data_IF_823167081163
#
_entry.id   IF_823167081163
#
_cell.length_a   1.000
_cell.length_b   1.000
_cell.length_c   1.000
_cell.angle_alpha   90.00
_cell.angle_beta   90.00
_cell.angle_gamma   90.00
#
_symmetry.space_group_name_H-M   'P 1'
#
loop_
_entity.id
_entity.type
_entity.pdbx_description
1 polymer ?
#
# COMPACT_ATOMS: atom_id res chain seq x y z
N UNK A 1 -29.10 -5.13 16.03
CA UNK A 1 -29.56 -3.63 15.70
C UNK A 1 -29.12 -3.23 14.41
N UNK A 2 -29.55 -2.92 12.90
CA UNK A 2 -29.24 -2.67 12.35
C UNK A 2 -28.78 -1.26 12.08
N UNK A 3 -27.38 -0.70 12.08
CA UNK A 3 -27.24 0.33 12.15
C UNK A 3 -27.09 1.18 10.72
N UNK A 4 -27.11 0.88 9.71
CA UNK A 4 -27.10 1.37 8.77
C UNK A 4 -26.35 -0.01 7.43
N UNK A 5 -27.34 0.24 6.32
CA UNK A 5 -27.04 -0.41 5.14
C UNK A 5 -26.49 0.37 3.93
N UNK A 6 -25.27 -0.04 3.77
CA UNK A 6 -24.72 1.44 2.66
C UNK A 6 -24.52 0.45 1.09
N UNK A 7 -25.20 0.39 0.00
CA UNK A 7 -24.41 0.23 -1.15
C UNK A 7 -23.52 0.83 -2.05
N UNK A 8 -22.15 0.60 -2.28
CA UNK A 8 -21.25 1.45 -2.70
C UNK A 8 -20.72 0.64 -4.01
N UNK A 9 -20.07 1.71 -4.58
CA UNK A 9 -19.57 1.31 -6.32
C UNK A 9 -18.02 1.50 -6.22
N UNK A 10 -17.17 0.55 -6.47
CA UNK A 10 -15.86 0.69 -6.60
C UNK A 10 -15.54 0.87 -7.82
N UNK A 11 -14.74 1.81 -8.66
CA UNK A 11 -13.92 2.11 -9.56
C UNK A 11 -12.66 1.11 -9.90
N UNK A 12 -11.95 1.29 -11.13
CA UNK A 12 -10.70 0.62 -10.58
C UNK A 12 -9.53 1.56 -10.16
N UNK A 13 -9.62 2.64 -9.94
CA UNK A 13 -8.77 3.47 -9.45
C UNK A 13 -9.13 3.45 -7.91
N UNK A 14 -10.36 3.03 -7.53
CA UNK A 14 -10.80 2.23 -6.11
C UNK A 14 -10.03 1.72 -5.22
N UNK A 15 -10.07 0.47 -6.13
CA UNK A 15 -9.63 -1.13 -6.06
C UNK A 15 -7.62 -0.78 -5.90
N UNK A 16 -7.31 -0.39 -6.44
CA UNK A 16 -5.90 0.45 -6.75
C UNK A 16 -5.71 0.88 -5.59
N UNK A 17 -6.48 1.98 -4.85
CA UNK A 17 -5.81 2.63 -4.14
C UNK A 17 -6.47 1.77 -2.69
N UNK A 18 -7.30 0.89 -2.42
CA UNK A 18 -7.51 -0.04 -1.59
C UNK A 18 -6.60 -0.89 -1.40
N UNK A 19 -6.14 -1.80 -2.44
CA UNK A 19 -4.68 -2.08 -2.25
C UNK A 19 -3.44 -1.40 -1.92
N UNK A 20 -3.25 -0.65 -2.61
CA UNK A 20 -1.95 0.45 -1.98
C UNK A 20 -1.99 0.45 0.06
N UNK A 21 -3.32 0.63 0.48
CA UNK A 21 -3.53 0.99 1.92
C UNK A 21 -3.25 -0.10 2.85
N UNK A 22 -3.57 -1.23 1.82
CA UNK A 22 -3.54 -2.30 2.23
C UNK A 22 -2.00 -2.82 2.50
N UNK A 23 -1.25 -2.49 1.28
CA UNK A 23 0.15 -2.89 1.30
C UNK A 23 1.14 -2.15 1.88
N UNK A 24 0.70 -0.75 2.40
CA UNK A 24 1.48 0.39 2.99
C UNK A 24 1.06 -0.10 4.88
N UNK A 25 0.17 -0.81 4.86
CA UNK A 25 -0.07 -1.21 6.68
C UNK A 25 0.38 -2.56 6.98
N UNK A 26 0.54 -3.36 5.98
CA UNK A 26 0.94 -4.92 5.81
C UNK A 26 2.90 -4.87 6.16
N UNK A 27 3.14 -3.23 5.72
CA UNK A 27 4.41 -3.62 5.87
C UNK A 27 4.92 -3.92 4.46
N UNK A 28 4.48 -4.40 3.69
CA UNK A 28 4.68 -4.94 1.96
C UNK A 28 5.39 -4.14 1.19
N UNK A 29 5.11 -2.76 1.15
CA UNK A 29 5.86 -1.50 0.92
C UNK A 29 6.69 -1.19 1.70
N UNK A 30 7.02 -1.42 2.15
CA UNK A 30 8.72 -0.98 3.26
C UNK A 30 9.78 -2.66 2.68
N UNK A 31 8.84 -3.80 2.29
CA UNK A 31 9.79 -5.27 2.30
C UNK A 31 9.93 -4.84 1.12
N UNK A 32 9.40 -4.27 -0.35
CA UNK A 32 9.66 -4.09 -1.30
C UNK A 32 10.55 -3.10 -1.53
N UNK A 33 10.30 -2.00 -1.21
CA UNK A 33 11.37 -0.60 -0.78
C UNK A 33 12.87 -0.89 -0.41
N UNK A 34 12.69 -1.92 0.35
CA UNK A 34 13.68 -2.81 1.49
C UNK A 34 14.65 -3.77 0.33
N UNK A 35 14.55 -4.43 -0.69
CA UNK A 35 14.84 -5.15 -1.64
C UNK A 35 15.18 -4.81 -2.50
N UNK A 36 14.52 -3.28 -3.58
CA UNK A 36 14.96 -2.98 -4.14
C UNK A 36 16.25 -2.31 -3.50
N UNK A 37 16.33 -1.25 -2.41
CA UNK A 37 17.50 -0.81 -1.66
C UNK A 37 18.61 -1.37 -2.35
N UNK A 38 18.47 -2.94 -1.84
CA UNK A 38 19.97 -3.81 -1.51
C UNK A 38 19.97 -3.64 -2.88
N UNK A 39 18.90 -4.60 -3.69
CA UNK A 39 19.80 -4.49 -4.94
C UNK A 39 20.44 -3.13 -5.82
N UNK A 40 20.09 -2.14 -5.61
CA UNK A 40 20.37 -0.80 -6.03
C UNK A 40 21.95 -1.18 -5.50
N UNK A 41 22.18 -1.17 -4.32
CA UNK A 41 23.47 -0.88 -3.26
C UNK A 41 24.40 -2.22 -4.02
N UNK A 42 24.14 -3.47 -3.96
CA UNK A 42 24.98 -4.49 -4.49
C UNK A 42 25.07 -4.44 -6.12
N UNK A 43 24.15 -3.73 -6.94
CA UNK A 43 24.37 -3.82 -8.20
C UNK A 43 25.73 -2.62 -8.33
N UNK A 44 25.66 -1.34 -7.82
CA UNK A 44 26.63 -0.16 -7.90
C UNK A 44 28.39 -0.83 -6.92
N UNK A 45 27.92 -1.24 -5.93
CA UNK A 45 29.24 -2.14 -5.30
C UNK A 45 29.71 -2.89 -6.11
N UNK A 46 29.04 -3.97 -7.32
CA UNK A 46 29.97 -5.08 -8.15
C UNK A 46 30.35 -4.18 -9.26
N UNK A 47 29.85 -2.83 -9.77
CA UNK A 47 30.15 -2.11 -10.53
C UNK A 47 31.64 -1.26 -10.22
N UNK A 48 31.25 -0.68 -9.37
CA UNK A 48 32.45 -0.05 -8.50
C UNK A 48 33.79 -0.94 -8.32
N UNK A 49 33.63 -2.28 -7.78
CA UNK A 49 34.68 -3.43 -7.83
C UNK A 49 35.37 -3.60 -9.18
N UNK A 50 34.12 -3.78 -10.07
CA UNK A 50 34.96 -4.02 -11.32
C UNK A 50 35.85 -2.87 -11.86
N UNK A 51 35.02 -1.35 -11.50
CA UNK A 51 36.19 -0.80 -12.09
C UNK A 51 37.63 -0.43 -11.63
N UNK A 52 37.77 -1.01 -9.45
CA UNK A 52 38.87 -1.01 -9.49
C UNK A 52 39.71 -2.19 -9.80
N UNK A 53 38.85 -3.21 -9.91
CA UNK A 53 39.72 -4.81 -10.74
C UNK A 53 40.70 -4.71 -12.26
N UNK A 54 39.56 -3.73 -12.85
CA UNK A 54 39.86 -3.06 -14.36
C UNK A 54 41.46 -2.62 -13.89
N UNK A 55 41.09 -1.41 -13.16
CA UNK A 55 42.48 -0.60 -12.57
C UNK A 55 44.07 -1.12 -12.16
N UNK A 56 43.87 -2.21 -11.16
CA UNK A 56 44.61 -3.16 -10.44
C UNK A 56 45.07 -4.01 -11.95
N UNK A 57 44.86 -4.52 -12.66
CA UNK A 57 44.80 -5.44 -13.78
C UNK A 57 45.43 -4.80 -15.16
N UNK A 58 45.58 -3.08 -14.72
CA UNK A 58 45.83 -2.20 -15.95
C UNK A 58 45.38 -2.70 -17.37
N UNK A 59 44.32 -3.53 -17.47
CA UNK A 59 43.62 -4.04 -19.00
C UNK A 59 43.63 -2.96 -20.07
N UNK A 60 43.51 -1.32 -19.50
CA UNK A 60 42.82 -0.48 -20.45
C UNK A 60 43.68 0.76 -20.04
N UNK A 61 43.99 1.05 -20.56
CA UNK A 61 45.25 3.15 -20.49
C UNK A 61 43.98 3.66 -20.29
N UNK A 62 42.68 3.58 -20.04
CA UNK A 62 41.63 4.50 -19.33
C UNK A 62 41.31 4.38 -18.13
N UNK A 63 41.71 3.13 -17.79
CA UNK A 63 41.88 2.55 -16.26
C UNK A 63 43.13 2.75 -15.78
N UNK A 64 44.21 2.98 -16.47
CA UNK A 64 45.20 3.08 -15.89
C UNK A 64 45.33 4.47 -14.79
N UNK A 65 44.52 5.41 -14.84
CA UNK A 65 44.41 7.09 -14.22
C UNK A 65 43.69 6.43 -13.31
N UNK A 66 44.26 6.84 -11.87
CA UNK A 66 43.82 7.01 -10.42
C UNK A 66 42.84 7.84 -10.53
N UNK A 67 43.02 8.46 -11.19
CA UNK A 67 42.10 10.10 -10.93
C UNK A 67 41.20 9.77 -11.67
N UNK A 68 40.69 9.08 -12.81
CA UNK A 68 39.52 8.53 -13.69
C UNK A 68 38.86 7.79 -12.69
N UNK A 69 39.79 6.76 -12.05
CA UNK A 69 38.60 5.69 -11.19
C UNK A 69 37.94 6.18 -10.09
N UNK A 70 38.33 7.39 -9.38
CA UNK A 70 38.49 7.54 -8.17
C UNK A 70 36.98 8.60 -8.72
N UNK A 71 36.74 9.53 -9.98
CA UNK A 71 35.92 9.99 -10.46
C UNK A 71 34.94 9.47 -10.66
N UNK A 72 35.00 8.07 -11.45
CA UNK A 72 33.78 7.69 -12.12
C UNK A 72 33.38 6.39 -10.75
N UNK A 73 34.13 6.31 -9.46
CA UNK A 73 33.85 5.59 -8.18
C UNK A 73 32.87 6.77 -7.70
N UNK A 74 32.94 8.02 -7.54
CA UNK A 74 31.95 9.09 -6.95
C UNK A 74 31.28 9.30 -7.57
N UNK A 75 30.63 9.22 -8.78
CA UNK A 75 29.50 9.53 -9.92
C UNK A 75 29.14 8.49 -9.33
N UNK A 76 29.26 7.31 -9.43
CA UNK A 76 28.26 6.10 -8.79
C UNK A 76 27.85 6.10 -7.62
N UNK A 77 28.59 6.00 -6.50
CA UNK A 77 28.24 6.96 -4.82
C UNK A 77 27.07 7.83 -5.19
N UNK A 78 27.28 8.74 -6.01
CA UNK A 78 26.21 10.23 -5.73
C UNK A 78 25.14 9.55 -6.56
N UNK A 79 25.22 8.79 -7.56
CA UNK A 79 23.68 8.10 -8.57
C UNK A 79 23.14 7.12 -7.21
N UNK A 80 23.75 6.52 -6.81
CA UNK A 80 23.49 5.81 -5.54
C UNK A 80 22.43 6.03 -4.43
N UNK A 81 23.30 7.24 -3.73
CA UNK A 81 22.86 7.99 -2.65
C UNK A 81 20.95 8.50 -3.59
N UNK A 82 21.06 8.94 -4.69
CA UNK A 82 20.28 9.84 -5.51
C UNK A 82 18.89 8.65 -5.48
N UNK A 83 19.52 7.74 -6.05
CA UNK A 83 18.58 6.09 -6.23
C UNK A 83 17.75 5.76 -4.83
N UNK A 84 18.53 5.89 -3.80
CA UNK A 84 17.95 5.52 -2.63
C UNK A 84 17.21 6.59 -2.16
N UNK A 85 17.43 8.01 -1.96
CA UNK A 85 16.56 8.76 -1.59
C UNK A 85 14.57 8.77 -2.43
N UNK A 86 14.93 8.61 -3.94
CA UNK A 86 13.87 8.29 -4.82
C UNK A 86 13.40 6.83 -4.43
N UNK A 87 13.70 5.60 -3.56
CA UNK A 87 13.34 4.08 -3.99
C UNK A 87 11.86 4.18 -3.55
N UNK A 88 11.83 5.35 -2.12
CA UNK A 88 10.44 4.85 -2.00
C UNK A 88 9.22 5.60 -2.95
N UNK A 89 9.81 6.77 -3.43
CA UNK A 89 8.73 7.13 -4.43
C UNK A 89 8.26 6.00 -5.66
N UNK A 90 9.84 5.46 -6.15
CA UNK A 90 9.46 4.48 -7.43
C UNK A 90 8.68 3.55 -6.80
N UNK A 91 9.05 3.04 -5.39
CA UNK A 91 8.85 1.82 -5.33
C UNK A 91 6.88 1.28 -5.25
N UNK A 92 6.10 2.92 -4.71
CA UNK A 92 5.02 2.87 -4.83
C UNK A 92 4.42 3.44 -6.20
N UNK A 93 4.93 3.96 -6.97
CA UNK A 93 4.57 4.32 -8.46
C UNK A 93 4.55 2.58 -9.61
N UNK A 94 5.89 2.25 -8.89
CA UNK A 94 5.37 0.86 -9.88
C UNK A 94 4.37 -0.19 -8.92
N UNK A 95 4.34 0.20 -7.80
CA UNK A 95 3.15 -0.79 -7.48
C UNK A 95 1.85 -0.64 -8.00
N UNK A 96 1.69 0.86 -8.00
CA UNK A 96 0.33 1.23 -8.32
C UNK A 96 0.15 0.85 -9.95
N UNK A 97 1.45 1.09 -10.42
CA UNK A 97 1.31 0.39 -11.75
C UNK A 97 0.90 -0.65 -12.01
N UNK A 98 1.55 -1.68 -11.36
CA UNK A 98 1.57 -3.01 -11.47
C UNK A 98 -0.08 -3.63 -11.04
N UNK A 99 -0.52 -2.89 -9.74
CA UNK A 99 -1.88 -2.96 -9.38
C UNK A 99 -2.99 -2.84 -10.48
N UNK A 100 -2.67 -1.44 -11.28
CA UNK A 100 -3.69 -1.08 -11.94
C UNK A 100 -3.46 -2.05 -13.16
N UNK A 101 -2.63 -2.64 -13.72
CA UNK A 101 -2.45 -3.97 -14.43
C UNK A 101 -3.51 -4.81 -14.30
N UNK A 102 -3.04 -5.51 -12.55
CA UNK A 102 -3.89 -6.44 -12.69
C UNK A 102 -5.23 -6.24 -12.47
N UNK A 103 -5.64 -5.49 -12.03
CA UNK A 103 -7.07 -4.87 -11.49
C UNK A 103 -8.14 -5.05 -12.97
N UNK A 104 -7.28 -4.04 -13.73
CA UNK A 104 -7.64 -3.72 -15.47
C UNK A 104 -7.65 -4.93 -16.12
N UNK A 105 -6.93 -6.06 -15.84
CA UNK A 105 -6.81 -7.26 -16.24
C UNK A 105 -8.24 -8.45 -15.52
N UNK A 106 -8.26 -8.48 -14.41
CA UNK A 106 -9.32 -9.09 -13.60
C UNK A 106 -10.79 -8.30 -14.16
N UNK A 107 -11.08 -6.93 -14.34
CA UNK A 107 -12.14 -6.47 -14.47
C UNK A 107 -12.51 -6.76 -16.45
N UNK A 108 -11.56 -6.75 -16.78
CA UNK A 108 -12.14 -7.53 -18.25
C UNK A 108 -12.42 -8.72 -18.59
N UNK A 109 -11.77 -9.48 -17.74
CA UNK A 109 -11.62 -10.81 -17.59
C UNK A 109 -13.44 -11.17 -17.12
N UNK A 110 -13.60 -10.66 -16.30
CA UNK A 110 -15.09 -10.73 -15.39
C UNK A 110 -15.98 -9.76 -16.63
N UNK A 111 -15.90 -8.87 -17.08
CA UNK A 111 -16.41 -8.41 -18.09
C UNK A 111 -17.00 -6.86 -17.32
N UNK A 112 -16.38 -6.51 -16.19
CA UNK A 112 -16.86 -5.52 -15.33
C UNK A 112 -15.99 -4.27 -15.62
N UNK A 113 -17.51 -3.02 -15.41
CA UNK A 113 -16.43 -1.35 -15.40
C UNK A 113 -16.53 -0.83 -13.90
N UNK A 114 -17.48 -1.42 -13.33
CA UNK A 114 -17.23 -1.53 -11.57
C UNK A 114 -17.59 -2.57 -11.00
N UNK A 115 -17.55 -2.33 -9.68
CA UNK A 115 -17.27 -3.80 -8.53
C UNK A 115 -18.90 -2.68 -7.40
N UNK A 116 -20.14 -3.22 -7.36
CA UNK A 116 -20.63 -3.19 -6.37
C UNK A 116 -21.07 -3.98 -5.12
N UNK A 117 -20.66 -3.41 -4.18
CA UNK A 117 -20.70 -4.02 -2.91
C UNK A 117 -21.66 -3.89 -1.54
N UNK A 118 -22.21 -4.72 -1.17
CA UNK A 118 -23.54 -4.05 -0.03
C UNK A 118 -22.55 -4.44 1.23
N UNK A 119 -22.87 -2.97 1.85
CA UNK A 119 -22.18 -3.19 3.37
C UNK A 119 -23.45 -2.90 4.39
N UNK A 120 -23.56 -4.19 5.23
CA UNK A 120 -24.48 -3.51 6.59
C UNK A 120 -23.90 -3.40 7.67
N UNK A 121 -23.60 -2.36 8.27
CA UNK A 121 -23.27 -2.06 9.79
C UNK A 121 -24.38 -2.07 11.15
N UNK A 122 -23.65 -3.20 11.71
CA UNK A 122 -24.38 -3.73 12.87
C UNK A 122 -23.67 -3.79 13.79
N UNK A 123 -24.48 -3.41 15.36
CA UNK A 123 -23.73 -3.57 16.61
C UNK A 123 -22.30 -4.49 16.89
N UNK A 124 -22.71 -5.77 16.25
CA UNK A 124 -21.96 -6.78 16.42
C UNK A 124 -20.95 -6.94 15.57
N UNK A 125 -21.56 -6.94 14.32
CA UNK A 125 -20.30 -7.54 12.99
C UNK A 125 -20.38 -6.08 11.97
N UNK A 126 -19.80 -6.45 11.06
CA UNK A 126 -19.70 -5.42 9.56
C UNK A 126 -20.26 -6.46 8.96
N UNK A 127 -20.92 -6.70 7.85
CA UNK A 127 -21.14 -7.26 6.53
C UNK A 127 -20.56 -6.97 5.27
N UNK A 128 -19.83 -7.51 4.66
CA UNK A 128 -19.83 -6.82 3.16
C UNK A 128 -19.94 -7.78 1.72
N UNK A 129 -20.69 -7.82 0.93
CA UNK A 129 -21.35 -8.95 0.08
C UNK A 129 -21.23 -8.34 -0.78
N UNK A 130 -20.33 -9.11 -2.23
CA UNK A 130 -19.98 -8.64 -3.49
C UNK A 130 -20.26 -10.09 -4.40
N UNK A 131 -20.57 -9.74 -5.52
CA UNK A 131 -20.45 -11.04 -5.95
C UNK A 131 -20.92 -12.22 -5.98
N UNK A 132 -21.91 -12.11 -5.33
CA UNK A 132 -22.57 -13.59 -4.60
C UNK A 132 -21.75 -13.99 -3.01
N UNK A 133 -20.82 -13.56 -2.70
CA UNK A 133 -20.02 -13.91 -1.57
C UNK A 133 -20.18 -12.53 -0.06
N UNK A 134 -20.82 -13.07 0.88
CA UNK A 134 -20.60 -12.80 2.17
C UNK A 134 -19.51 -12.82 2.87
N UNK A 135 -18.90 -11.70 3.27
CA UNK A 135 -17.92 -11.71 4.44
C UNK A 135 -18.47 -10.89 6.00
N UNK A 136 -18.39 -11.72 6.48
CA UNK A 136 -18.99 -11.07 8.24
C UNK A 136 -17.69 -11.35 8.79
N UNK A 137 -17.05 -9.41 9.17
CA UNK A 137 -16.43 -9.10 10.16
C UNK A 137 -16.35 -9.29 11.55
N UNK A 138 -16.55 -9.67 12.46
CA UNK A 138 -17.15 -9.59 13.62
C UNK A 138 -16.23 -8.31 14.97
N UNK A 139 -16.81 -7.27 15.46
CA UNK A 139 -16.51 -6.48 15.85
C UNK A 139 -15.56 -7.14 17.36
N UNK A 140 -15.80 -7.68 17.78
CA UNK A 140 -14.57 -8.37 18.41
C UNK A 140 -12.80 -8.36 18.09
N UNK A 141 -13.19 -8.69 16.84
CA UNK A 141 -11.95 -8.60 16.40
C UNK A 141 -10.86 -7.19 15.68
N UNK A 142 -12.22 -6.46 15.60
CA UNK A 142 -11.58 -5.09 15.14
C UNK A 142 -10.11 -4.72 16.06
N UNK A 143 -9.74 -4.03 14.97
CA UNK A 143 -8.26 -3.30 16.04
C UNK A 143 -8.31 -1.97 15.95
N UNK A 144 -9.04 -1.22 14.71
CA UNK A 144 -9.00 0.13 14.54
C UNK A 144 -9.97 0.96 13.54
N UNK A 145 -10.13 2.29 13.86
CA UNK A 145 -10.24 2.98 12.35
C UNK A 145 -9.50 3.74 12.10
N UNK A 146 -9.19 3.72 10.85
CA UNK A 146 -8.67 5.02 9.98
C UNK A 146 -9.28 5.68 8.72
N UNK A 147 -9.41 7.22 8.55
CA UNK A 147 -9.60 7.57 7.18
C UNK A 147 -8.43 7.95 6.63
N UNK A 148 -8.75 7.99 4.63
CA UNK A 148 -7.91 8.63 3.84
C UNK A 148 -9.25 9.61 3.10
N UNK A 149 -8.57 10.42 2.23
CA UNK A 149 -9.64 11.02 1.47
C UNK A 149 -10.46 10.41 1.15
N UNK A 150 -10.62 9.61 0.79
CA UNK A 150 -11.78 8.71 -0.26
C UNK A 150 -12.38 7.83 0.85
N UNK A 151 -12.03 7.22 1.90
CA UNK A 151 -12.86 5.70 2.70
C UNK A 151 -12.07 5.70 3.92
N UNK A 152 -13.25 5.71 4.57
CA UNK A 152 -13.23 4.95 6.00
C UNK A 152 -12.67 3.78 5.94
N UNK A 153 -11.60 3.38 6.70
CA UNK A 153 -11.03 1.68 7.06
C UNK A 153 -11.37 1.52 8.17
N UNK A 154 -11.46 0.41 8.00
CA UNK A 154 -11.46 -0.50 9.33
C UNK A 154 -10.86 -1.58 9.66
N UNK A 155 -10.05 -1.65 10.40
CA UNK A 155 -9.01 -2.58 10.02
C UNK A 155 -8.75 -3.92 11.15
N UNK A 156 -9.40 -5.58 11.07
CA UNK A 156 -9.71 -6.31 11.80
C UNK A 156 -8.39 -7.20 12.09
N UNK A 157 -8.62 -8.07 12.71
CA UNK A 157 -7.17 -9.20 12.89
C UNK A 157 -6.79 -9.75 11.41
N UNK A 158 -5.93 -10.50 11.69
CA UNK A 158 -5.31 -10.81 10.66
C UNK A 158 -5.52 -10.36 9.56
N UNK A 159 -4.97 -8.93 9.05
CA UNK A 159 -4.45 -7.74 7.94
C UNK A 159 -5.86 -7.85 7.06
N UNK A 160 -7.15 -8.46 7.74
CA UNK A 160 -8.33 -7.89 7.27
C UNK A 160 -9.09 -6.40 7.16
N UNK A 161 -9.21 -6.09 5.95
CA UNK A 161 -9.69 -4.46 5.78
C UNK A 161 -11.59 -4.55 5.34
N UNK A 162 -12.08 -3.44 6.27
CA UNK A 162 -12.78 -3.67 4.86
C UNK A 162 -13.22 -1.86 4.73
N UNK A 163 -13.91 -1.07 3.32
CA UNK A 163 -13.54 0.07 3.12
C UNK A 163 -14.85 0.35 3.31
N UNK A 164 -14.94 1.89 3.51
CA UNK A 164 -16.94 2.57 3.16
C UNK A 164 -16.16 3.93 2.72
N UNK A 165 -16.74 3.48 1.22
CA UNK A 165 -16.53 4.93 0.41
C UNK A 165 -17.02 6.10 1.08
N UNK A 166 -16.51 7.52 1.08
CA UNK A 166 -17.05 8.34 2.26
C UNK A 166 -18.48 8.84 1.35
N UNK A 167 -17.98 9.04 0.04
CA UNK A 167 -19.40 9.49 -0.75
C UNK A 167 -20.66 8.85 -0.77
N UNK A 168 -20.44 7.27 -0.77
CA UNK A 168 -21.40 6.10 -0.53
C UNK A 168 -22.52 6.20 0.70
N UNK A 169 -21.84 6.99 1.38
CA UNK A 169 -22.57 7.21 2.71
C UNK A 169 -23.91 8.23 2.35
N UNK A 170 -25.26 7.80 2.44
CA UNK A 170 -26.55 8.59 2.28
C UNK A 170 -26.60 9.90 3.42
N UNK A 171 -27.00 10.96 2.69
CA UNK A 171 -26.99 12.45 3.85
C UNK A 171 -27.39 11.95 5.09
N UNK A 172 -29.04 11.34 5.54
CA UNK A 172 -29.51 10.79 6.58
C UNK A 172 -29.06 9.71 7.19
N UNK A 173 -28.17 8.74 6.88
CA UNK A 173 -27.71 7.91 7.39
C UNK A 173 -26.07 8.46 8.05
N UNK A 174 -25.47 9.40 7.24
CA UNK A 174 -24.24 10.12 7.54
C UNK A 174 -23.40 10.30 8.72
N UNK A 175 -24.87 10.95 9.69
CA UNK A 175 -24.25 11.04 11.11
C UNK A 175 -24.74 9.60 12.22
N UNK A 176 -24.97 8.78 11.91
CA UNK A 176 -24.85 7.69 12.19
C UNK A 176 -24.16 6.55 12.04
N UNK A 177 -23.42 6.91 11.07
CA UNK A 177 -21.96 6.19 10.64
C UNK A 177 -21.35 6.75 11.04
N UNK A 178 -20.75 8.03 11.22
CA UNK A 178 -19.75 8.61 11.73
C UNK A 178 -19.35 8.98 13.35
N UNK A 179 -21.02 8.39 13.86
CA UNK A 179 -21.23 8.24 15.00
C UNK A 179 -20.63 7.38 15.55
N UNK A 180 -21.37 6.08 14.96
CA UNK A 180 -20.38 4.83 15.32
C UNK A 180 -19.12 4.43 15.21
N UNK A 181 -18.57 4.94 13.76
CA UNK A 181 -16.98 4.97 13.46
C UNK A 181 -16.40 5.60 15.42
N UNK A 182 -16.77 6.84 15.51
CA UNK A 182 -16.04 7.67 16.61
C UNK A 182 -16.36 7.06 17.50
N UNK A 183 -17.50 6.34 18.37
CA UNK A 183 -17.65 5.81 19.08
C UNK A 183 -16.92 4.15 19.51
N UNK A 184 -16.45 3.76 18.45
CA UNK A 184 -15.74 2.63 18.44
C UNK A 184 -14.63 2.97 18.33
N UNK A 185 -13.92 3.94 17.99
CA UNK A 185 -12.62 4.78 17.89
C UNK A 185 -12.05 4.78 19.17
N UNK A 186 -13.10 5.37 19.85
CA UNK A 186 -12.69 5.71 21.20
C UNK A 186 -12.92 4.64 22.60
N UNK A 187 -13.52 3.71 21.76
CA UNK A 187 -13.40 2.45 22.55
C UNK A 187 -12.00 1.93 22.73
N UNK A 188 -11.31 1.52 21.16
CA UNK A 188 -9.85 0.92 21.18
C UNK A 188 -9.13 2.39 21.27
N UNK A 189 -9.36 3.42 21.90
CA UNK A 189 -7.76 4.38 22.03
C UNK A 189 -7.77 3.73 23.53
N UNK A 190 -8.95 3.37 24.28
CA UNK A 190 -9.22 3.18 25.98
C UNK A 190 -8.52 2.04 26.11
N UNK A 191 -8.38 1.13 25.50
CA UNK A 191 -8.00 -0.68 25.63
C UNK A 191 -6.54 -0.45 25.53
N UNK A 192 -5.88 0.31 24.33
CA UNK A 192 -4.35 0.79 24.46
C UNK A 192 -3.57 1.52 25.98
N UNK A 193 -4.39 2.10 26.76
CA UNK A 193 -3.60 2.83 27.43
C UNK A 193 -3.90 1.22 28.62
N UNK A 194 -4.62 0.59 28.78
CA UNK A 194 -4.51 -0.11 29.88
C UNK A 194 -3.53 -1.65 29.52
N UNK A 195 -2.83 -1.51 28.44
CA UNK A 195 -1.41 -2.31 28.56
C UNK A 195 -0.38 -1.96 28.30
#
# INVERSE_FOLDING_TARGET
MNISEITQTFTLDDKVEQSLIINARTGELKRHAKRLAITEISGTGITVGVIFILYFCNISEIFSSLHFVVSASAIFCILLLFNIICIKKRTVKNLKKALTQYYKDNFAQHQLSTYTDKMIIDEDYLECSALGMTTRLEHKDFIGIFETDIFYVFEYAYFNYAFIKKDAIQNDEYQRVVQFIQDRKSIFAKDKEVV
#
